data_IF_145440296414
#
_entry.id   IF_145440296414
#
_cell.length_a   1.000
_cell.length_b   1.000
_cell.length_c   1.000
_cell.angle_alpha   90.00
_cell.angle_beta   90.00
_cell.angle_gamma   90.00
#
_symmetry.space_group_name_H-M   'P 1'
#
loop_
_entity.id
_entity.type
_entity.pdbx_description
1 polymer ?
#
# COMPACT_ATOMS: atom_id res chain seq x y z
N UNK A 1 8.93 23.47 -6.18
CA UNK A 1 8.63 24.24 -5.25
C UNK A 1 10.17 23.92 -4.32
N UNK A 2 10.33 23.72 -3.11
CA UNK A 2 11.55 22.97 -2.33
C UNK A 2 10.80 21.63 -2.15
N UNK A 3 10.88 20.46 -2.41
CA UNK A 3 10.71 19.30 -1.65
C UNK A 3 10.50 19.09 -0.29
N UNK A 4 10.33 18.16 -0.07
CA UNK A 4 9.73 17.72 1.40
C UNK A 4 10.85 18.39 2.20
N UNK A 5 10.81 18.83 3.10
CA UNK A 5 12.28 18.70 4.29
C UNK A 5 12.32 17.65 5.21
N UNK A 6 14.00 17.06 5.31
CA UNK A 6 13.92 15.86 5.84
C UNK A 6 13.38 15.65 6.89
N UNK A 7 13.25 16.84 7.72
CA UNK A 7 11.57 16.84 9.20
C UNK A 7 10.55 16.62 8.95
N UNK A 8 9.95 16.91 7.55
CA UNK A 8 8.70 16.37 7.44
C UNK A 8 8.59 14.99 7.28
N UNK A 9 9.80 14.27 6.56
CA UNK A 9 9.17 12.99 6.24
C UNK A 9 9.74 11.82 7.45
N UNK A 10 10.52 12.51 8.85
CA UNK A 10 10.30 11.91 9.50
C UNK A 10 9.52 12.14 10.50
N UNK A 11 8.52 13.35 10.52
CA UNK A 11 7.10 13.35 11.13
C UNK A 11 6.35 12.52 10.57
N UNK A 12 6.17 12.08 9.22
CA UNK A 12 4.97 11.61 8.64
C UNK A 12 5.63 10.10 8.79
N UNK A 13 7.17 9.39 9.42
CA UNK A 13 7.20 8.27 9.64
C UNK A 13 6.21 8.06 11.04
N UNK A 14 7.23 8.96 11.96
CA UNK A 14 6.47 9.17 13.65
C UNK A 14 5.19 8.92 13.65
N UNK A 15 4.36 9.59 12.79
CA UNK A 15 3.17 9.74 12.75
C UNK A 15 2.06 8.04 12.08
N UNK A 16 2.86 7.69 11.10
CA UNK A 16 2.71 6.28 10.95
C UNK A 16 2.92 5.03 12.14
N UNK A 17 3.87 5.40 12.51
CA UNK A 17 4.50 4.18 13.66
C UNK A 17 2.94 4.66 14.79
N UNK A 18 3.13 6.13 15.02
CA UNK A 18 1.87 5.98 16.19
C UNK A 18 0.48 5.63 16.23
N UNK A 19 0.16 5.82 15.11
CA UNK A 19 -1.28 5.48 14.44
C UNK A 19 -1.02 3.93 14.34
N UNK A 20 -0.27 2.92 14.08
CA UNK A 20 0.11 2.24 14.24
C UNK A 20 -0.05 1.51 15.04
N UNK A 21 0.45 1.98 16.16
CA UNK A 21 0.48 0.90 17.69
C UNK A 21 -0.67 1.48 18.26
N UNK A 22 -1.45 2.50 17.69
CA UNK A 22 -2.82 2.82 18.22
C UNK A 22 -3.77 1.61 17.55
N UNK A 23 -3.71 1.67 16.67
CA UNK A 23 -4.90 0.61 15.86
C UNK A 23 -4.61 -0.80 16.29
N UNK A 24 -3.28 -1.24 16.45
CA UNK A 24 -2.69 -2.26 16.99
C UNK A 24 -3.24 -2.29 18.41
N UNK A 25 -3.32 -1.85 18.85
CA UNK A 25 -3.41 -2.00 20.50
C UNK A 25 -5.36 -2.14 20.80
N UNK A 26 -6.00 -1.49 20.06
CA UNK A 26 -7.42 -1.68 19.57
C UNK A 26 -7.45 -2.76 18.91
N UNK A 27 -7.00 -3.51 17.96
CA UNK A 27 -7.15 -4.23 17.27
C UNK A 27 -7.40 -5.66 18.59
N UNK A 28 -8.54 -5.99 18.37
CA UNK A 28 -9.05 -7.25 19.28
C UNK A 28 -8.26 -8.45 18.58
N UNK A 29 -7.98 -9.75 19.64
CA UNK A 29 -7.58 -10.91 18.87
C UNK A 29 -8.24 -10.81 17.57
N UNK A 30 -7.66 -11.56 16.61
CA UNK A 30 -8.08 -11.67 15.38
C UNK A 30 -8.89 -12.88 15.11
N UNK A 31 -9.99 -12.64 15.41
CA UNK A 31 -11.23 -13.47 15.40
C UNK A 31 -11.84 -14.41 13.81
N UNK A 32 -10.95 -15.12 13.73
CA UNK A 32 -11.15 -16.26 12.71
C UNK A 32 -10.71 -14.94 11.27
N UNK A 33 -9.88 -15.65 10.16
CA UNK A 33 -10.51 -14.47 8.81
C UNK A 33 -11.91 -13.75 8.45
N UNK A 34 -11.87 -13.19 8.23
CA UNK A 34 -12.86 -12.71 7.68
C UNK A 34 -13.33 -13.50 6.72
N UNK A 35 -14.84 -13.61 6.96
CA UNK A 35 -15.36 -14.72 6.05
C UNK A 35 -15.74 -14.31 4.76
N UNK A 36 -15.44 -15.26 3.93
CA UNK A 36 -15.33 -15.28 2.72
C UNK A 36 -15.78 -14.42 1.75
N UNK A 37 -15.86 -13.12 1.78
CA UNK A 37 -16.22 -11.91 1.53
C UNK A 37 -15.04 -11.11 0.41
N UNK A 38 -15.26 -11.79 -0.85
CA UNK A 38 -14.26 -11.55 -2.48
C UNK A 38 -12.89 -10.47 -1.87
N UNK A 39 -12.08 -11.37 -2.27
CA UNK A 39 -10.85 -10.73 -2.69
C UNK A 39 -10.02 -9.86 -1.92
N UNK A 40 -10.07 -9.74 -1.04
CA UNK A 40 -9.15 -8.76 -0.77
C UNK A 40 -7.55 -9.54 -0.08
N UNK A 41 -5.88 -8.75 -0.50
CA UNK A 41 -5.02 -9.00 -0.37
C UNK A 41 -4.63 -8.84 1.00
N UNK A 42 -5.45 -8.61 2.15
CA UNK A 42 -5.23 -8.31 3.64
C UNK A 42 -4.43 -9.96 4.28
N UNK A 43 -5.07 -11.33 3.72
CA UNK A 43 -4.81 -12.32 4.28
C UNK A 43 -3.02 -12.85 3.59
N UNK A 44 -2.57 -12.30 2.74
CA UNK A 44 -1.32 -12.63 1.77
C UNK A 44 -0.28 -11.34 2.27
N UNK A 45 -0.89 -10.08 2.67
CA UNK A 45 0.08 -9.17 2.80
C UNK A 45 0.39 -9.29 4.43
N UNK A 46 -0.96 -9.82 5.39
CA UNK A 46 -0.31 -10.25 6.76
C UNK A 46 0.43 -11.58 6.98
N UNK A 47 0.44 -12.46 6.32
CA UNK A 47 1.23 -13.97 5.95
C UNK A 47 2.64 -13.22 5.38
N UNK A 48 2.92 -12.41 4.63
CA UNK A 48 4.68 -11.66 4.09
C UNK A 48 4.75 -10.93 5.55
N UNK A 49 4.27 -10.13 6.01
CA UNK A 49 4.69 -8.95 6.97
C UNK A 49 5.13 -10.05 8.06
N UNK A 50 4.34 -11.10 8.42
CA UNK A 50 4.88 -12.25 9.53
C UNK A 50 5.45 -13.24 9.45
N UNK A 51 6.27 -13.33 8.08
CA UNK A 51 7.29 -14.05 7.58
C UNK A 51 6.27 -15.57 7.51
N UNK A 52 5.34 -15.54 7.47
CA UNK A 52 4.51 -16.83 7.40
C UNK A 52 3.98 -17.56 6.03
N UNK A 53 3.52 -18.72 5.71
CA UNK A 53 2.67 -19.15 4.63
C UNK A 53 1.42 -18.74 3.99
N UNK A 54 1.45 -18.89 3.27
CA UNK A 54 0.12 -18.80 2.62
C UNK A 54 -0.59 -19.67 1.91
N UNK A 55 -1.82 -20.16 2.33
CA UNK A 55 -2.64 -21.19 1.31
C UNK A 55 -2.55 -21.24 -0.43
N UNK A 56 -2.59 -22.28 -1.08
CA UNK A 56 -2.80 -22.24 -2.62
C UNK A 56 -3.01 -21.26 -2.88
N UNK A 57 -2.53 -20.59 -4.62
CA UNK A 57 -3.29 -19.83 -5.46
C UNK A 57 -4.28 -20.66 -5.93
N UNK A 58 -5.47 -19.93 -6.24
CA UNK A 58 -6.55 -20.20 -7.66
C UNK A 58 -5.71 -19.88 -8.73
N UNK A 59 -6.11 -20.96 -9.53
CA UNK A 59 -5.11 -20.86 -11.15
C UNK A 59 -4.81 -19.29 -11.33
N UNK A 60 -6.10 -18.77 -11.30
CA UNK A 60 -5.67 -17.00 -12.08
C UNK A 60 -6.42 -16.30 -11.28
N UNK A 61 -5.30 -15.83 -9.90
CA UNK A 61 -5.59 -15.05 -9.00
C UNK A 61 -5.73 -13.52 -9.76
N UNK A 62 -6.69 -12.82 -9.27
CA UNK A 62 -6.27 -11.09 -9.10
C UNK A 62 -5.39 -10.83 -9.13
N UNK A 63 -4.83 -9.33 -9.84
CA UNK A 63 -3.62 -9.40 -9.77
C UNK A 63 -2.86 -8.65 -8.55
N UNK A 64 -3.79 -8.39 -7.23
CA UNK A 64 -3.79 -7.75 -6.11
C UNK A 64 -2.75 -8.87 -5.60
N UNK A 65 -3.68 -10.33 -5.47
CA UNK A 65 -3.34 -11.29 -5.21
C UNK A 65 -1.94 -11.91 -5.47
N UNK A 66 -1.42 -11.58 -6.78
CA UNK A 66 -0.50 -12.31 -7.44
C UNK A 66 0.24 -11.67 -7.15
N UNK A 67 0.65 -10.37 -7.07
CA UNK A 67 1.63 -9.11 -6.47
C UNK A 67 2.06 -9.90 -4.68
N UNK A 68 0.67 -9.96 -4.22
CA UNK A 68 1.32 -10.24 -3.19
C UNK A 68 1.60 -11.60 -2.56
N UNK A 69 1.32 -12.88 -3.57
CA UNK A 69 2.34 -13.88 -3.51
C UNK A 69 3.25 -13.99 -4.14
N UNK A 70 3.61 -13.02 -5.20
CA UNK A 70 5.29 -13.11 -5.51
C UNK A 70 6.13 -12.73 -4.03
N UNK A 71 5.94 -12.09 -3.24
CA UNK A 71 6.38 -11.49 -2.92
C UNK A 71 6.47 -12.71 -1.66
N UNK A 72 5.64 -13.62 -1.30
CA UNK A 72 5.49 -14.71 0.21
C UNK A 72 6.51 -15.57 -0.45
N UNK A 73 6.57 -16.03 -1.81
CA UNK A 73 6.94 -17.63 -2.37
C UNK A 73 8.02 -17.01 -3.05
N UNK A 74 8.97 -16.07 -3.51
CA UNK A 74 9.73 -16.04 -3.69
C UNK A 74 9.45 -15.97 -5.60
N UNK A 75 8.45 -16.11 -6.03
CA UNK A 75 7.75 -16.51 -7.21
C UNK A 75 7.78 -15.76 -8.20
N UNK A 76 8.25 -15.75 -9.49
CA UNK A 76 8.17 -14.11 -10.56
C UNK A 76 7.05 -14.69 -11.39
N UNK A 77 6.22 -14.79 -11.83
CA UNK A 77 5.34 -14.73 -12.88
C UNK A 77 4.43 -13.91 -12.87
N UNK A 78 4.21 -12.03 -12.96
CA UNK A 78 3.18 -11.33 -13.08
C UNK A 78 3.59 -10.49 -14.31
N UNK A 79 2.38 -10.82 -15.35
CA UNK A 79 3.09 -9.57 -16.51
C UNK A 79 2.69 -8.01 -16.13
N UNK A 80 3.45 -7.32 -15.32
CA UNK A 80 3.13 -6.27 -15.00
C UNK A 80 4.29 -5.43 -16.04
N UNK A 81 4.33 -4.90 -16.89
CA UNK A 81 4.89 -4.15 -18.09
C UNK A 81 5.36 -3.30 -17.23
N UNK A 82 6.78 -2.82 -17.03
CA UNK A 82 7.28 -1.83 -15.99
C UNK A 82 7.06 -0.63 -17.33
N UNK A 83 6.85 -0.38 -18.09
CA UNK A 83 6.97 0.55 -19.25
C UNK A 83 5.24 0.91 -19.66
N UNK A 84 4.22 0.39 -18.85
CA UNK A 84 3.29 0.81 -19.02
C UNK A 84 2.62 2.71 -18.57
N UNK A 85 3.94 2.86 -18.10
CA UNK A 85 3.50 4.50 -17.70
C UNK A 85 2.35 4.58 -16.76
N UNK A 86 2.09 5.63 -16.62
CA UNK A 86 1.09 6.46 -16.17
C UNK A 86 -0.76 5.93 -16.22
N UNK A 87 -0.31 4.83 -15.83
CA UNK A 87 -1.59 4.10 -15.67
C UNK A 87 -2.14 3.29 -14.42
N UNK A 88 -3.30 2.64 -14.40
CA UNK A 88 -3.31 1.66 -12.80
C UNK A 88 -2.88 0.39 -13.53
N UNK A 89 -1.98 -0.26 -12.19
CA UNK A 89 -1.76 -1.44 -12.29
C UNK A 89 -3.21 -2.86 -12.53
N UNK A 90 -3.67 -2.66 -12.00
CA UNK A 90 -5.08 -3.55 -12.05
C UNK A 90 -6.22 -3.27 -12.81
N UNK A 91 -6.61 -3.84 -14.01
CA UNK A 91 -7.48 -4.00 -14.98
C UNK A 91 -8.69 -3.53 -14.26
N UNK A 92 -9.26 -2.23 -14.50
CA UNK A 92 -10.51 -1.95 -14.10
C UNK A 92 -11.52 -3.29 -14.78
N UNK A 93 -12.04 -3.80 -15.59
CA UNK A 93 -12.91 -4.23 -16.26
C UNK A 93 -13.06 -5.67 -15.25
N UNK A 94 -11.79 -5.66 -14.50
CA UNK A 94 -12.05 -7.48 -13.61
C UNK A 94 -12.76 -6.80 -12.60
N UNK A 95 -13.26 -6.00 -12.22
CA UNK A 95 -13.77 -5.39 -10.62
C UNK A 95 -15.48 -4.83 -10.98
N UNK A 96 -16.30 -4.76 -10.15
CA UNK A 96 -17.65 -4.71 -10.33
C UNK A 96 -18.02 -3.10 -10.01
N UNK A 97 -17.40 -2.92 -9.08
CA UNK A 97 -17.64 -1.16 -8.74
C UNK A 97 -15.31 -0.46 -8.96
N UNK A 98 -15.60 0.25 -8.60
CA UNK A 98 -14.63 1.68 -8.66
C UNK A 98 -14.10 1.16 -7.39
N UNK A 99 -14.66 1.86 -6.23
CA UNK A 99 -14.10 1.32 -4.63
C UNK A 99 -13.39 0.29 -4.34
N UNK A 100 -13.89 -1.03 -4.88
CA UNK A 100 -13.27 -2.74 -5.03
C UNK A 100 -12.48 -2.48 -6.42
N UNK A 101 -12.31 -1.71 -7.24
CA UNK A 101 -11.28 -1.45 -8.25
C UNK A 101 -10.06 -0.67 -7.42
N UNK A 102 -10.48 0.46 -7.19
CA UNK A 102 -9.44 1.44 -6.61
C UNK A 102 -8.69 0.81 -5.25
N UNK A 103 -9.54 0.12 -4.47
CA UNK A 103 -8.38 -1.11 -3.12
C UNK A 103 -7.50 -2.11 -4.37
N UNK A 104 -7.94 -2.51 -5.18
CA UNK A 104 -6.98 -3.95 -5.50
C UNK A 104 -5.99 -2.97 -6.10
N UNK A 105 -6.09 -1.72 -6.72
CA UNK A 105 -5.18 -1.32 -7.29
C UNK A 105 -3.90 -0.30 -6.92
N UNK A 106 -4.78 -0.01 -5.91
CA UNK A 106 -3.93 0.44 -4.71
C UNK A 106 -2.84 -0.32 -3.62
N UNK A 107 -3.51 -1.47 -3.53
CA UNK A 107 -2.88 -2.86 -3.03
C UNK A 107 -1.70 -3.40 -4.00
N UNK A 108 -2.15 -3.18 -5.24
CA UNK A 108 -0.93 -3.37 -6.16
C UNK A 108 0.06 -2.54 -6.37
N UNK A 109 0.03 -1.68 -6.11
CA UNK A 109 1.06 -0.59 -6.33
C UNK A 109 1.57 -0.59 -5.27
N UNK A 110 1.22 -0.66 -3.93
CA UNK A 110 1.88 -1.16 -2.48
C UNK A 110 2.47 -2.28 -2.77
N UNK A 111 2.47 -3.66 -3.33
CA UNK A 111 3.22 -4.34 -3.43
C UNK A 111 3.99 -4.60 -4.84
N UNK A 112 3.65 -4.15 -5.11
CA UNK A 112 4.91 -3.82 -6.16
C UNK A 112 5.73 -3.17 -6.29
N UNK A 113 5.62 -1.80 -5.24
CA UNK A 113 7.38 -0.94 -4.49
C UNK A 113 7.82 -1.97 -3.77
N UNK A 114 6.77 -2.53 -2.65
CA UNK A 114 7.80 -4.04 -1.67
C UNK A 114 9.08 -4.90 -2.80
N UNK A 115 8.19 -5.22 -4.02
CA UNK A 115 8.71 -6.09 -4.93
C UNK A 115 10.03 -5.50 -5.64
N UNK A 116 9.38 -4.37 -5.83
CA UNK A 116 11.07 -3.65 -6.18
C UNK A 116 12.10 -3.38 -5.42
N UNK A 117 11.80 -3.00 -4.00
CA UNK A 117 12.84 -2.88 -3.19
C UNK A 117 13.30 -4.13 -2.83
N UNK A 118 12.40 -5.18 -2.53
CA UNK A 118 13.20 -6.20 -1.90
C UNK A 118 13.69 -7.13 -3.05
N UNK A 119 13.82 -6.89 -4.68
CA UNK A 119 14.27 -7.70 -5.26
C UNK A 119 15.44 -6.58 -6.15
N UNK A 120 15.38 -5.38 -5.54
CA UNK A 120 16.39 -4.98 -6.55
C UNK A 120 16.01 -4.20 -7.89
N UNK A 121 14.89 -4.16 -7.93
CA UNK A 121 14.18 -3.34 -9.08
C UNK A 121 12.98 -2.25 -9.62
N UNK A 122 14.63 -1.25 -9.84
CA UNK A 122 13.96 0.28 -9.65
C UNK A 122 12.76 0.61 -10.81
N UNK A 123 13.15 -0.21 -11.84
CA UNK A 123 11.81 0.28 -12.85
C UNK A 123 10.43 -0.84 -12.04
N UNK A 124 10.43 -1.38 -11.01
CA UNK A 124 9.04 -1.43 -10.79
C UNK A 124 8.56 -0.70 -9.57
N UNK A 125 9.40 0.15 -8.85
CA UNK A 125 9.54 1.11 -7.71
C UNK A 125 9.30 2.43 -8.81
N UNK A 126 9.55 2.47 -9.95
CA UNK A 126 9.08 3.45 -11.11
C UNK A 126 7.76 3.41 -11.60
N UNK A 127 7.33 2.00 -11.80
CA UNK A 127 5.85 1.83 -12.20
C UNK A 127 4.89 2.28 -10.94
N UNK A 128 5.26 1.82 -10.12
CA UNK A 128 4.77 2.13 -8.49
C UNK A 128 4.58 3.29 -8.83
N UNK A 129 4.94 4.08 -8.79
CA UNK A 129 5.11 5.89 -8.72
C UNK A 129 4.06 6.58 -9.81
N UNK A 130 4.48 5.66 -11.24
CA UNK A 130 3.73 6.44 -12.32
C UNK A 130 2.13 5.89 -12.18
N UNK A 131 2.00 4.85 -11.26
CA UNK A 131 0.49 4.19 -11.15
C UNK A 131 -0.71 5.42 -9.80
N UNK A 132 0.67 5.98 -9.04
CA UNK A 132 0.26 6.70 -8.13
C UNK A 132 -0.09 7.87 -8.43
N UNK A 133 0.92 8.62 -9.54
CA UNK A 133 1.00 9.63 -10.27
C UNK A 133 -0.97 10.01 -11.01
N UNK A 134 -0.64 8.94 -11.48
CA UNK A 134 -1.68 8.31 -12.34
C UNK A 134 -3.08 8.35 -11.01
N UNK A 135 -3.46 8.05 -10.34
CA UNK A 135 -4.09 7.84 -9.35
C UNK A 135 -4.33 9.71 -8.91
N UNK A 136 -3.66 10.39 -8.54
CA UNK A 136 -3.57 11.75 -8.16
C UNK A 136 -4.75 12.23 -9.43
N UNK A 137 -4.05 11.93 -9.98
CA UNK A 137 -4.90 12.75 -11.70
C UNK A 137 -6.48 12.82 -11.61
N UNK A 138 -6.76 11.08 -11.66
CA UNK A 138 -7.93 10.41 -11.84
C UNK A 138 -8.99 10.25 -10.98
N UNK A 139 -8.65 9.94 -9.54
CA UNK A 139 -9.08 8.82 -8.78
C UNK A 139 -9.38 9.66 -7.52
N UNK A 140 -10.49 10.68 -7.01
CA UNK A 140 -10.78 10.87 -5.77
C UNK A 140 -9.89 9.81 -4.35
N UNK A 141 -9.38 10.13 -3.20
CA UNK A 141 -9.43 9.52 -2.33
C UNK A 141 -10.37 8.96 -1.55
N UNK A 142 -11.22 9.54 -1.33
CA UNK A 142 -12.12 9.00 -0.17
C UNK A 142 -12.89 8.46 -0.99
N UNK A 143 -13.01 7.81 -2.60
CA UNK A 143 -13.39 6.48 -3.23
C UNK A 143 -12.52 5.08 -2.63
N UNK A 144 -11.54 4.99 -2.09
CA UNK A 144 -10.67 3.58 -1.38
C UNK A 144 -11.55 3.58 -0.16
N UNK A 145 -11.45 1.85 -0.09
CA UNK A 145 -12.01 0.98 1.08
C UNK A 145 -11.72 1.20 2.63
N UNK A 146 -11.08 1.95 2.82
CA UNK A 146 -10.70 2.84 4.59
C UNK A 146 -8.91 1.92 4.62
N UNK A 147 -8.79 1.14 3.98
CA UNK A 147 -7.37 1.11 4.13
C UNK A 147 -6.49 1.78 3.53
N UNK A 148 -5.18 2.03 3.82
CA UNK A 148 -4.27 3.56 3.75
C UNK A 148 -3.14 2.77 2.62
N UNK A 149 -3.86 1.60 1.71
CA UNK A 149 -2.88 0.63 0.73
C UNK A 149 -2.24 1.93 -0.25
N UNK A 150 -0.78 1.81 -0.33
CA UNK A 150 0.27 2.35 -0.86
C UNK A 150 0.79 3.70 -0.42
N UNK A 151 0.59 3.85 1.25
CA UNK A 151 0.26 5.17 1.69
C UNK A 151 1.77 5.58 1.68
N UNK A 152 2.86 4.87 1.50
CA UNK A 152 4.95 5.20 1.72
C UNK A 152 4.81 5.81 -0.07
N UNK A 153 3.96 5.16 -0.93
CA UNK A 153 4.35 5.34 -2.58
C UNK A 153 4.17 6.68 -2.38
N UNK A 154 2.88 7.51 -2.42
CA UNK A 154 2.41 8.48 -2.23
C UNK A 154 3.42 9.40 -1.43
N UNK A 155 4.23 9.21 -0.86
CA UNK A 155 4.78 10.23 0.19
C UNK A 155 6.21 9.80 -0.58
N UNK A 156 6.83 8.47 -0.96
CA UNK A 156 7.95 8.89 -2.04
C UNK A 156 7.77 9.49 -3.75
N UNK A 157 6.56 9.40 -3.91
CA UNK A 157 6.26 10.49 -5.23
C UNK A 157 6.41 12.06 -5.00
N UNK A 158 5.76 12.17 -3.91
CA UNK A 158 6.12 13.49 -2.96
C UNK A 158 7.68 14.26 -2.95
N UNK A 159 7.98 13.38 -2.29
CA UNK A 159 10.02 13.44 -2.40
C UNK A 159 10.03 13.53 -3.93
N UNK A 160 9.88 11.93 -4.42
CA UNK A 160 11.42 12.19 -5.31
C UNK A 160 10.79 12.95 -6.57
N UNK A 161 9.80 13.67 -6.76
CA UNK A 161 8.82 14.16 -7.92
C UNK A 161 8.24 15.66 -7.64
N UNK A 162 8.43 16.11 -6.09
CA UNK A 162 8.00 17.25 -5.63
C UNK A 162 6.87 17.61 -6.51
N UNK A 163 6.24 16.58 -5.98
CA UNK A 163 4.36 16.44 -6.14
C UNK A 163 4.00 16.45 -4.72
N UNK A 164 3.18 17.85 -4.34
CA UNK A 164 2.26 18.18 -2.95
C UNK A 164 1.48 16.99 -3.42
N UNK A 165 0.30 16.86 -3.87
CA UNK A 165 -1.00 16.16 -4.00
C UNK A 165 -0.47 14.80 -3.85
N UNK A 166 0.70 14.32 -3.56
CA UNK A 166 1.25 12.88 -2.82
C UNK A 166 1.06 12.52 -1.95
N UNK A 167 1.07 13.90 -1.04
CA UNK A 167 1.78 14.49 0.66
C UNK A 167 -0.50 14.75 0.51
N UNK A 168 -0.78 15.32 0.21
CA UNK A 168 -2.15 15.43 0.45
C UNK A 168 -3.57 13.98 0.36
N UNK A 169 -2.93 13.16 -1.12
CA UNK A 169 -3.54 11.75 -1.27
C UNK A 169 -3.09 11.43 0.04
N UNK A 170 -1.88 11.00 0.52
CA UNK A 170 -1.24 9.93 1.64
C UNK A 170 -2.36 10.82 2.91
N UNK A 171 -2.20 12.12 3.23
CA UNK A 171 -2.97 12.56 4.41
C UNK A 171 -4.86 11.95 4.41
N UNK A 172 -5.16 11.78 3.14
CA UNK A 172 -6.37 11.23 3.03
C UNK A 172 -6.71 10.01 3.27
N UNK A 173 -6.10 8.92 2.70
CA UNK A 173 -6.07 7.83 2.84
C UNK A 173 -5.49 7.36 4.14
N UNK A 174 -4.85 7.99 5.40
CA UNK A 174 -4.68 7.96 6.65
C UNK A 174 -6.25 8.33 7.52
N UNK A 175 -6.59 9.41 7.06
CA UNK A 175 -7.63 10.09 7.64
C UNK A 175 -8.38 9.15 7.57
N UNK A 176 -9.34 8.44 6.38
CA UNK A 176 -9.87 7.26 5.58
C UNK A 176 -9.43 6.01 6.75
N UNK A 177 -8.58 5.71 6.99
CA UNK A 177 -8.30 5.10 8.17
C UNK A 177 -8.82 5.18 9.65
N UNK A 178 -8.34 6.34 10.16
CA UNK A 178 -8.32 7.05 10.86
C UNK A 178 -9.89 6.43 11.66
N UNK A 179 -10.76 7.40 10.51
CA UNK A 179 -12.19 7.24 10.60
C UNK A 179 -12.66 5.31 10.54
N UNK A 180 -12.36 4.76 9.78
CA UNK A 180 -13.09 3.43 9.93
C UNK A 180 -12.68 2.69 10.92
N UNK A 181 -11.40 2.92 11.80
CA UNK A 181 -10.89 2.18 12.85
C UNK A 181 -11.30 2.47 13.64
N UNK A 182 -12.16 3.71 13.96
CA UNK A 182 -12.88 4.76 14.89
C UNK A 182 -14.17 3.77 14.74
N UNK A 183 -14.57 3.11 14.04
CA UNK A 183 -15.83 2.98 13.81
C UNK A 183 -16.85 1.96 13.95
N UNK A 184 -15.57 0.83 14.66
CA UNK A 184 -16.02 -0.76 14.50
C UNK A 184 -15.33 -1.25 16.10
N UNK A 185 -16.33 -2.37 16.91
CA UNK A 185 -15.60 -2.97 18.02
C UNK A 185 -14.90 -3.84 17.67
N UNK A 186 -15.12 -4.67 16.40
CA UNK A 186 -14.27 -5.32 15.71
C UNK A 186 -14.20 -5.53 14.42
N UNK A 187 -12.28 -4.91 14.03
CA UNK A 187 -12.25 -4.07 13.01
C UNK A 187 -10.85 -4.85 12.14
N UNK A 188 -10.59 -4.67 10.74
CA UNK A 188 -9.25 -4.38 10.29
C UNK A 188 -7.99 -3.88 10.72
N UNK A 189 -8.55 -3.07 12.52
CA UNK A 189 -6.85 -2.96 12.62
C UNK A 189 -5.72 -3.33 12.57
N UNK A 190 -5.80 -4.52 12.66
CA UNK A 190 -4.30 -5.26 12.57
C UNK A 190 -3.92 -5.20 11.01
N UNK A 191 -4.22 -5.02 10.31
CA UNK A 191 -4.20 -4.90 9.12
C UNK A 191 -3.81 -3.57 8.54
N UNK A 192 -4.70 -2.57 9.01
CA UNK A 192 -4.61 -0.90 8.70
C UNK A 192 -3.54 -0.76 9.73
N UNK A 193 -3.19 -1.27 11.13
CA UNK A 193 -1.74 -1.11 12.03
C UNK A 193 -0.46 -1.93 10.78
N UNK A 194 -0.43 -2.73 10.54
CA UNK A 194 0.59 -3.27 9.63
C UNK A 194 0.68 -2.30 8.34
N UNK A 195 -0.08 -2.08 7.51
CA UNK A 195 -0.08 -0.95 6.50
C UNK A 195 0.36 0.36 7.21
N UNK A 196 0.05 0.94 8.04
CA UNK A 196 1.18 2.06 8.75
C UNK A 196 2.22 1.77 9.01
N UNK A 197 2.78 0.72 9.68
CA UNK A 197 4.29 0.27 10.33
C UNK A 197 4.98 0.15 8.73
N UNK A 198 4.59 -0.63 7.79
CA UNK A 198 5.17 -0.74 6.66
C UNK A 198 5.27 0.68 5.78
N UNK A 199 4.33 1.41 5.70
CA UNK A 199 4.62 2.62 5.40
C UNK A 199 5.66 3.56 6.18
N UNK A 200 6.00 3.39 7.58
CA UNK A 200 6.99 3.79 7.99
C UNK A 200 8.49 3.51 8.25
N UNK A 201 8.39 2.09 7.77
CA UNK A 201 9.48 1.51 7.12
C UNK A 201 9.84 1.36 6.08
N UNK A 202 8.88 2.23 5.16
CA UNK A 202 9.78 2.46 3.45
C UNK A 202 10.15 3.85 4.08
N UNK A 203 9.85 4.55 4.46
CA UNK A 203 10.21 5.77 4.87
C UNK A 203 11.16 6.18 5.72
N UNK A 204 11.91 5.37 6.83
CA UNK A 204 12.80 5.11 6.92
C UNK A 204 13.46 4.65 6.06
N UNK A 205 13.78 3.64 5.15
CA UNK A 205 14.82 3.10 4.34
C UNK A 205 14.56 4.41 3.16
N UNK A 206 13.79 5.59 3.02
CA UNK A 206 14.00 6.43 2.18
C UNK A 206 14.82 7.75 2.90
N UNK A 207 14.46 7.46 4.14
CA UNK A 207 15.58 9.05 4.94
C UNK A 207 17.20 8.52 4.91
N UNK A 208 17.18 7.17 4.75
CA UNK A 208 18.86 6.07 4.82
C UNK A 208 19.59 6.43 3.94
N UNK A 209 18.56 5.97 2.60
CA UNK A 209 19.01 6.61 1.02
C UNK A 209 19.34 8.17 0.40
N UNK A 210 18.93 8.89 1.40
CA UNK A 210 19.36 10.31 1.21
C UNK A 210 20.55 10.64 2.07
N UNK A 211 21.14 9.89 2.94
CA UNK A 211 22.03 10.61 3.51
C UNK A 211 23.22 10.54 3.24
N UNK A 212 23.36 9.18 2.22
CA UNK A 212 24.42 8.77 1.28
C UNK A 212 24.91 10.10 0.18
N UNK A 213 24.45 10.74 0.04
CA UNK A 213 24.68 12.11 -0.75
C UNK A 213 25.47 12.64 -0.21
#
# INVERSE_FOLDING_TARGET
MSGPGFGELEAWRDRLRRRGEIWLARAGPVSSPPGAGRFSADPLFLAWRRAGGAEPAPENPAPDLALWRALLDGAWPIDVDPRAGRAPIAPRAAYRTIEAWTEADLACIHALWWLGRTRGRPELIARSLDAADWHIEHIQPDNATNRPWAIHVFLDLWRARDVLEGRLHAETLLHNADVAAGSKVEGPGAVIAHIAADGADALDAMLNDGAGV
#
